data_IF_024898852601
#
_entry.id   IF_024898852601
#
_cell.length_a   1.000
_cell.length_b   1.000
_cell.length_c   1.000
_cell.angle_alpha   90.00
_cell.angle_beta   90.00
_cell.angle_gamma   90.00
#
_symmetry.space_group_name_H-M   'P 1'
#
loop_
_entity.id
_entity.type
_entity.pdbx_description
1 polymer ?
#
# COMPACT_ATOMS: atom_id res chain seq x y z
N UNK A 1 -22.26 57.94 23.93
CA UNK A 1 -22.06 57.04 24.04
C UNK A 1 -22.32 55.84 23.95
N UNK A 2 -22.38 56.11 23.61
CA UNK A 2 -22.84 54.97 23.68
C UNK A 2 -22.62 53.61 22.74
N UNK A 3 -22.72 53.76 23.02
CA UNK A 3 -22.62 52.67 22.74
C UNK A 3 -22.85 52.35 22.05
N UNK A 4 -22.82 51.97 21.68
CA UNK A 4 -22.87 51.04 21.65
C UNK A 4 -22.75 49.54 21.29
N UNK A 5 -22.94 50.38 21.82
CA UNK A 5 -23.16 49.35 21.27
C UNK A 5 -23.07 48.22 20.67
N UNK A 6 -23.31 48.54 20.69
CA UNK A 6 -22.97 47.75 19.99
C UNK A 6 -23.65 46.36 19.95
N UNK A 7 -22.90 47.38 19.74
CA UNK A 7 -22.88 46.02 19.57
C UNK A 7 -23.52 45.40 19.37
N UNK A 8 -23.71 45.38 19.68
CA UNK A 8 -23.24 44.30 18.88
C UNK A 8 -23.36 43.27 18.40
N UNK A 9 -23.46 43.64 18.25
CA UNK A 9 -23.36 42.65 17.76
C UNK A 9 -23.42 41.69 17.83
N UNK A 10 -23.16 42.45 17.78
CA UNK A 10 -22.76 41.82 17.14
C UNK A 10 -22.59 40.20 16.89
N UNK A 11 -23.39 40.84 16.66
CA UNK A 11 -23.30 39.89 16.33
C UNK A 11 -22.87 38.76 16.43
N UNK A 12 -23.15 39.32 16.04
CA UNK A 12 -22.47 38.21 15.37
C UNK A 12 -23.00 37.28 15.09
N UNK A 13 -22.90 37.38 14.92
CA UNK A 13 -22.47 36.55 14.61
C UNK A 13 -22.67 35.58 13.87
N UNK A 14 -23.09 35.96 14.35
CA UNK A 14 -22.73 34.79 13.52
C UNK A 14 -22.85 34.25 13.53
N UNK A 15 -22.91 34.58 13.13
CA UNK A 15 -22.75 33.27 13.33
C UNK A 15 -23.03 32.41 12.62
N UNK A 16 -23.05 32.41 12.44
CA UNK A 16 -23.24 32.43 12.00
C UNK A 16 -22.94 30.88 11.44
N UNK A 17 -23.05 31.48 11.49
CA UNK A 17 -22.93 30.53 11.15
C UNK A 17 -22.58 29.58 10.84
N UNK A 18 -23.00 30.23 10.79
CA UNK A 18 -22.42 28.84 11.12
C UNK A 18 -22.53 27.89 10.71
N UNK A 19 -22.68 28.30 10.61
CA UNK A 19 -22.85 27.24 10.24
C UNK A 19 -22.60 26.57 9.45
N UNK A 20 -22.69 26.45 9.31
CA UNK A 20 -22.74 25.90 8.61
C UNK A 20 -22.40 25.20 8.70
N UNK A 21 -21.84 25.61 7.96
CA UNK A 21 -21.62 24.40 7.97
C UNK A 21 -21.08 23.90 7.72
N UNK A 22 -20.89 23.90 8.23
CA UNK A 22 -20.68 23.17 8.37
C UNK A 22 -20.83 21.84 8.19
N UNK A 23 -21.11 22.17 8.77
CA UNK A 23 -21.47 20.56 8.50
C UNK A 23 -20.95 19.71 7.79
N UNK A 24 -21.26 20.19 6.08
CA UNK A 24 -21.15 19.32 5.60
C UNK A 24 -20.01 18.60 5.51
N UNK A 25 -18.72 19.20 6.08
CA UNK A 25 -17.64 18.61 5.77
C UNK A 25 -17.61 17.10 6.44
N UNK A 26 -17.88 17.34 7.21
CA UNK A 26 -17.54 16.25 8.38
C UNK A 26 -17.99 15.21 7.80
N UNK A 27 -18.93 14.71 7.19
CA UNK A 27 -19.52 13.86 7.26
C UNK A 27 -18.84 13.33 5.88
N UNK A 28 -18.14 13.56 5.38
CA UNK A 28 -17.62 13.00 4.10
C UNK A 28 -15.92 11.68 4.38
N UNK A 29 -16.76 11.29 5.21
CA UNK A 29 -15.53 9.96 5.59
C UNK A 29 -14.85 9.49 3.89
N UNK A 30 -13.71 9.04 4.23
CA UNK A 30 -13.31 8.45 3.36
C UNK A 30 -13.99 7.47 2.53
N UNK A 31 -14.17 7.11 1.46
CA UNK A 31 -14.98 5.27 1.45
C UNK A 31 -13.79 4.37 0.94
N UNK A 32 -13.38 3.17 1.96
CA UNK A 32 -12.88 2.35 1.75
C UNK A 32 -12.92 1.40 0.74
N UNK A 33 -11.93 1.38 -0.24
CA UNK A 33 -12.54 0.51 -1.72
C UNK A 33 -11.77 -0.59 -1.42
N UNK A 34 -11.14 -0.91 -0.61
CA UNK A 34 -10.25 -2.76 -0.11
C UNK A 34 -10.84 -3.10 1.25
N UNK A 35 -11.97 -3.09 1.27
CA UNK A 35 -12.65 -4.16 1.93
C UNK A 35 -12.49 -5.85 1.86
N UNK A 36 -12.43 -6.00 0.98
CA UNK A 36 -12.22 -7.47 0.16
C UNK A 36 -11.38 -7.92 0.02
N UNK A 37 -10.56 -8.64 1.30
CA UNK A 37 -9.27 -8.65 1.50
C UNK A 37 -9.85 -10.34 0.84
N UNK A 38 -8.34 -10.54 -0.19
CA UNK A 38 -8.43 -11.53 -0.60
C UNK A 38 -7.26 -12.72 -0.12
N UNK A 39 -6.22 -12.14 0.16
CA UNK A 39 -4.89 -12.72 1.14
C UNK A 39 -4.21 -11.97 1.67
N UNK A 40 -3.96 -12.61 3.11
CA UNK A 40 -2.78 -12.01 4.12
C UNK A 40 -1.98 -13.05 4.59
N UNK A 41 -0.71 -12.12 4.64
CA UNK A 41 0.60 -13.24 4.35
C UNK A 41 1.67 -12.42 5.21
N UNK A 42 2.53 -13.10 5.63
CA UNK A 42 3.80 -12.54 5.99
C UNK A 42 4.95 -12.67 5.16
N UNK A 43 5.94 -12.09 5.26
CA UNK A 43 7.52 -12.20 4.59
C UNK A 43 8.32 -11.83 5.43
N UNK A 44 9.11 -13.05 5.90
CA UNK A 44 10.79 -12.68 6.19
C UNK A 44 11.23 -11.56 5.56
N UNK A 45 11.39 -10.51 6.45
CA UNK A 45 12.70 -9.14 6.00
C UNK A 45 13.81 -9.51 5.30
N UNK A 46 14.37 -9.00 4.58
CA UNK A 46 15.95 -9.61 3.99
C UNK A 46 17.01 -9.27 4.82
N UNK A 47 17.43 -8.83 5.73
CA UNK A 47 18.38 -8.52 6.55
C UNK A 47 18.63 -10.20 6.90
N UNK A 48 19.56 -10.86 7.08
CA UNK A 48 19.56 -12.21 7.76
C UNK A 48 20.01 -12.05 9.03
N UNK A 49 19.97 -11.14 9.59
CA UNK A 49 20.22 -10.98 11.13
C UNK A 49 19.18 -10.94 11.81
N UNK A 50 18.12 -11.12 11.12
CA UNK A 50 16.56 -10.91 11.85
C UNK A 50 15.48 -12.30 11.55
N UNK A 51 15.09 -12.26 12.18
CA UNK A 51 13.93 -13.36 11.70
C UNK A 51 12.42 -12.68 11.88
N UNK A 52 12.53 -11.37 11.70
CA UNK A 52 11.18 -10.57 11.97
C UNK A 52 10.43 -10.12 10.75
N UNK A 53 9.63 -10.12 10.18
CA UNK A 53 8.48 -10.51 9.04
C UNK A 53 8.08 -8.69 9.06
N UNK A 54 7.37 -8.77 7.81
CA UNK A 54 6.59 -7.77 6.93
C UNK A 54 5.27 -8.49 6.97
N UNK A 55 4.11 -7.97 7.43
CA UNK A 55 2.99 -8.20 7.04
C UNK A 55 2.14 -7.80 5.79
N UNK A 56 1.41 -8.58 5.41
CA UNK A 56 0.46 -7.70 3.86
C UNK A 56 -0.66 -8.12 3.87
N UNK A 57 -1.18 -7.29 2.76
CA UNK A 57 -2.56 -7.94 2.42
C UNK A 57 -2.82 -7.51 1.40
N UNK A 58 -3.72 -8.70 0.48
CA UNK A 58 -3.73 -8.37 -1.07
C UNK A 58 -5.64 -8.33 -0.91
N UNK A 59 -6.03 -7.10 -1.56
CA UNK A 59 -7.54 -6.96 -1.78
C UNK A 59 -7.61 -6.40 -3.27
N UNK A 60 -9.12 -6.40 -3.29
CA UNK A 60 -9.56 -6.48 -5.00
C UNK A 60 -10.33 -4.83 -4.49
N UNK A 61 -9.91 -4.03 -5.16
CA UNK A 61 -10.56 -2.61 -5.50
C UNK A 61 -12.10 -2.81 -5.77
N UNK A 62 -12.80 -2.54 -5.08
CA UNK A 62 -14.06 -3.05 -5.40
C UNK A 62 -15.21 -1.85 -6.60
N UNK A 63 -14.22 -1.09 -6.96
CA UNK A 63 -14.71 -0.15 -8.46
C UNK A 63 -14.07 -0.40 -9.56
N UNK A 64 -12.48 -0.88 -9.09
CA UNK A 64 -11.61 -1.22 -10.59
C UNK A 64 -11.70 -2.44 -10.67
N UNK A 65 -12.23 -3.14 -9.93
CA UNK A 65 -11.45 -4.63 -10.19
C UNK A 65 -10.52 -5.33 -10.07
N UNK A 66 -9.51 -4.68 -9.52
CA UNK A 66 -8.16 -4.60 -9.56
C UNK A 66 -7.55 -4.98 -8.16
N UNK A 67 -6.47 -5.87 -8.25
CA UNK A 67 -5.64 -6.19 -6.96
C UNK A 67 -4.98 -4.98 -6.66
N UNK A 68 -4.70 -5.12 -5.31
CA UNK A 68 -4.10 -3.87 -4.90
C UNK A 68 -3.32 -4.70 -3.41
N UNK A 69 -1.86 -4.75 -3.15
CA UNK A 69 -1.29 -5.00 -1.76
C UNK A 69 -0.66 -3.79 -0.83
N UNK A 70 -0.92 -4.04 0.42
CA UNK A 70 -0.62 -2.98 1.34
C UNK A 70 0.71 -4.26 2.33
N UNK A 71 1.22 -3.05 2.79
CA UNK A 71 2.08 -3.79 4.04
C UNK A 71 1.66 -3.06 5.37
N UNK A 72 0.67 -4.54 6.03
CA UNK A 72 0.08 -3.83 6.67
C UNK A 72 0.34 -3.25 8.46
N UNK A 73 1.67 -4.02 8.72
CA UNK A 73 2.54 -3.65 9.87
C UNK A 73 3.92 -4.53 9.35
N UNK A 74 5.01 -4.52 10.57
CA UNK A 74 5.89 -5.65 10.26
C UNK A 74 6.63 -5.70 12.15
N UNK A 75 7.29 -6.17 12.32
CA UNK A 75 8.24 -6.86 13.19
C UNK A 75 9.36 -6.03 13.20
N UNK A 76 9.44 -5.56 14.66
CA UNK A 76 11.00 -4.56 15.05
C UNK A 76 10.52 -3.44 14.59
N UNK A 77 9.48 -2.64 14.26
CA UNK A 77 9.11 -1.53 14.36
C UNK A 77 9.48 -0.23 13.25
N UNK A 78 9.56 -0.62 12.23
CA UNK A 78 10.59 -0.09 11.25
C UNK A 78 9.49 0.81 10.55
N UNK A 79 9.60 2.13 10.10
CA UNK A 79 8.29 2.90 9.97
C UNK A 79 8.25 2.35 8.13
N UNK A 80 7.11 2.26 7.60
CA UNK A 80 6.64 2.04 6.23
C UNK A 80 5.52 2.74 5.84
N UNK A 81 5.53 2.86 4.24
CA UNK A 81 4.09 3.27 4.29
C UNK A 81 3.07 2.67 4.04
N UNK A 82 1.89 2.72 4.21
CA UNK A 82 0.74 1.85 4.63
C UNK A 82 -0.19 2.08 3.29
N UNK A 83 0.23 2.62 2.60
CA UNK A 83 -0.59 2.89 0.83
C UNK A 83 -0.97 1.21 0.16
N UNK A 84 -1.61 1.80 -0.40
CA UNK A 84 -2.30 0.47 -1.30
C UNK A 84 -1.54 0.32 -2.75
N UNK A 85 -1.31 -0.28 -3.28
CA UNK A 85 -0.28 -0.43 -4.48
C UNK A 85 -0.78 -1.14 -5.47
N UNK A 86 -1.29 -0.55 -6.29
CA UNK A 86 -1.55 -1.66 -7.82
C UNK A 86 -0.63 -2.97 -7.71
N UNK A 87 -1.24 -4.29 -7.67
CA UNK A 87 0.09 -5.33 -8.18
C UNK A 87 0.23 -5.12 -9.53
N UNK A 88 -0.21 -4.55 -10.43
CA UNK A 88 -0.02 -4.70 -11.48
C UNK A 88 1.15 -3.64 -11.94
N UNK A 89 1.47 -2.93 -10.65
CA UNK A 89 2.84 -1.55 -11.20
C UNK A 89 3.69 -2.63 -10.81
N UNK A 90 3.37 -3.55 -9.51
CA UNK A 90 4.51 -4.32 -9.29
C UNK A 90 5.56 -5.46 -10.22
N UNK A 91 3.88 -5.70 -10.47
CA UNK A 91 4.66 -6.70 -11.94
C UNK A 91 5.22 -6.19 -12.97
N UNK A 92 4.72 -4.85 -13.46
CA UNK A 92 5.50 -3.87 -14.26
C UNK A 92 6.95 -3.57 -14.22
N UNK A 93 7.16 -3.75 -12.69
CA UNK A 93 8.97 -3.19 -12.89
C UNK A 93 9.81 -4.43 -12.72
N UNK A 94 8.59 -5.23 -12.02
CA UNK A 94 9.79 -6.91 -11.99
C UNK A 94 9.79 -7.52 -13.72
N UNK A 95 8.76 -7.28 -14.40
CA UNK A 95 8.57 -7.80 -15.90
C UNK A 95 9.79 -7.04 -16.57
N UNK A 96 10.38 -6.36 -16.66
CA UNK A 96 11.40 -5.89 -17.27
C UNK A 96 12.87 -6.09 -16.28
N UNK A 97 13.02 -6.50 -15.37
CA UNK A 97 14.45 -6.91 -14.95
C UNK A 97 15.46 -8.21 -15.56
N UNK A 98 14.30 -8.97 -16.42
CA UNK A 98 14.62 -10.07 -16.85
C UNK A 98 16.16 -11.09 -16.23
N UNK A 99 17.31 -11.26 -16.98
CA UNK A 99 18.03 -12.30 -15.93
C UNK A 99 18.84 -11.37 -15.00
N UNK A 100 18.97 -10.32 -14.86
CA UNK A 100 20.25 -9.69 -14.10
C UNK A 100 19.75 -9.35 -12.57
N UNK A 101 20.08 -9.46 -11.75
CA UNK A 101 19.83 -9.31 -10.68
C UNK A 101 19.97 -7.75 -10.69
N UNK A 102 18.61 -7.51 -9.33
CA UNK A 102 18.70 -6.04 -9.30
C UNK A 102 18.25 -6.06 -7.28
N UNK A 103 18.33 -4.43 -7.23
CA UNK A 103 18.36 -4.10 -5.97
C UNK A 103 16.92 -3.96 -5.75
N UNK A 104 16.36 -3.84 -4.26
CA UNK A 104 15.03 -3.46 -3.69
C UNK A 104 14.79 -1.82 -4.27
N UNK A 105 15.64 -1.05 -4.62
CA UNK A 105 15.57 -0.28 -5.15
C UNK A 105 14.49 0.45 -6.41
N UNK A 106 14.57 -0.76 -7.26
CA UNK A 106 13.65 -0.60 -8.31
C UNK A 106 12.48 -0.68 -7.64
N UNK A 107 11.90 -0.62 -6.64
CA UNK A 107 10.27 -0.79 -6.57
C UNK A 107 10.04 0.47 -5.60
N UNK A 108 10.93 1.44 -5.78
CA UNK A 108 10.80 2.88 -4.93
C UNK A 108 9.71 3.45 -5.82
N UNK A 109 9.67 3.77 -7.20
CA UNK A 109 8.54 4.08 -7.90
C UNK A 109 7.61 3.84 -7.82
N UNK A 110 6.99 2.69 -7.41
CA UNK A 110 5.88 2.07 -6.77
C UNK A 110 4.95 3.03 -5.63
N UNK A 111 5.79 4.05 -4.94
CA UNK A 111 5.45 4.27 -4.04
C UNK A 111 5.58 5.87 -3.95
N UNK A 112 4.54 6.71 -3.60
CA UNK A 112 4.20 7.74 -3.22
C UNK A 112 4.74 8.52 -1.74
N UNK A 113 4.94 7.37 -0.74
CA UNK A 113 5.39 7.70 0.35
C UNK A 113 7.14 7.60 0.18
N UNK A 114 7.79 7.95 1.19
CA UNK A 114 9.33 7.99 1.15
C UNK A 114 10.57 7.61 2.32
N UNK A 115 9.33 6.69 3.01
CA UNK A 115 9.78 6.15 3.81
C UNK A 115 11.37 4.80 3.47
N UNK A 116 12.41 5.19 4.27
CA UNK A 116 13.39 4.27 3.74
C UNK A 116 13.21 3.16 3.53
N UNK A 117 12.39 2.51 4.31
CA UNK A 117 11.83 1.03 4.22
C UNK A 117 10.80 0.51 3.18
N UNK A 118 10.48 1.36 2.62
CA UNK A 118 9.53 1.03 1.75
C UNK A 118 10.10 -0.04 0.65
N UNK A 119 10.97 0.49 -0.24
CA UNK A 119 11.26 -0.93 -1.16
C UNK A 119 12.05 -1.96 -0.37
N UNK A 120 12.41 -1.93 0.77
CA UNK A 120 13.06 -3.12 1.19
C UNK A 120 11.91 -4.12 1.88
N UNK A 121 10.76 -3.26 2.55
CA UNK A 121 9.28 -4.15 2.85
C UNK A 121 8.82 -4.87 1.77
N UNK A 122 8.99 -3.79 0.76
CA UNK A 122 7.72 -4.97 -0.20
C UNK A 122 8.44 -6.12 -1.20
N UNK A 123 10.21 -5.35 -1.20
CA UNK A 123 10.81 -6.72 -1.76
C UNK A 123 10.38 -7.91 -1.10
N UNK A 124 11.15 -7.94 0.59
CA UNK A 124 10.38 -8.99 1.21
C UNK A 124 9.40 -9.47 0.92
N UNK A 125 8.14 -8.90 0.73
CA UNK A 125 6.92 -9.48 0.38
C UNK A 125 6.94 -9.92 -1.06
N UNK A 126 7.48 -9.74 -1.65
CA UNK A 126 7.57 -10.20 -3.24
C UNK A 126 8.26 -11.67 -3.65
N UNK A 127 9.37 -11.52 -2.59
CA UNK A 127 10.25 -13.22 -1.73
C UNK A 127 9.27 -13.80 -1.33
N UNK A 128 8.68 -13.53 -0.64
CA UNK A 128 7.27 -13.98 0.38
C UNK A 128 6.45 -14.21 -1.11
N UNK A 129 5.78 -14.18 -1.67
CA UNK A 129 4.75 -14.26 -3.11
C UNK A 129 5.51 -15.32 -3.58
N UNK A 130 6.71 -15.28 -3.91
CA UNK A 130 7.04 -16.51 -5.06
C UNK A 130 8.10 -15.85 -6.00
N UNK A 131 7.82 -14.41 -6.46
CA UNK A 131 8.04 -13.76 -7.62
C UNK A 131 9.42 -13.88 -7.64
N UNK A 132 10.15 -13.28 -6.66
CA UNK A 132 11.91 -13.28 -6.87
C UNK A 132 12.25 -13.92 -5.71
N UNK A 133 13.36 -14.20 -5.55
CA UNK A 133 14.72 -15.27 -5.10
C UNK A 133 15.94 -14.21 -4.65
N UNK A 134 16.25 -14.69 -4.14
CA UNK A 134 17.90 -14.20 -3.42
C UNK A 134 18.79 -14.55 -4.51
N UNK A 135 19.41 -13.36 -5.24
CA UNK A 135 20.57 -13.67 -5.89
C UNK A 135 21.86 -13.97 -4.93
N UNK A 136 22.55 -15.37 -6.27
CA UNK A 136 23.79 -15.67 -5.57
C UNK A 136 24.98 -14.86 -5.10
N UNK A 137 24.91 -13.84 -5.76
CA UNK A 137 25.82 -12.98 -5.98
C UNK A 137 25.79 -11.93 -4.53
N UNK A 138 24.46 -11.60 -3.71
CA UNK A 138 24.41 -11.01 -2.91
C UNK A 138 23.10 -11.40 -1.99
N UNK A 139 23.05 -11.23 -0.70
CA UNK A 139 21.23 -11.04 -0.15
C UNK A 139 20.86 -10.22 -0.47
N UNK A 140 21.30 -9.53 -0.90
CA UNK A 140 20.90 -7.57 -0.96
C UNK A 140 20.50 -7.77 -2.20
N UNK A 141 20.63 -8.82 -3.07
CA UNK A 141 20.46 -8.75 -4.96
C UNK A 141 19.41 -9.34 -5.00
N UNK A 142 18.35 -9.29 -5.86
CA UNK A 142 16.91 -10.49 -6.46
C UNK A 142 17.45 -10.59 -7.67
N UNK A 143 16.78 -11.72 -7.57
CA UNK A 143 16.53 -12.30 -9.40
C UNK A 143 14.89 -12.51 -9.70
N UNK A 144 14.19 -12.41 -10.63
CA UNK A 144 13.39 -12.73 -10.69
C UNK A 144 13.34 -14.71 -10.47
N UNK A 145 12.17 -15.16 -10.01
CA UNK A 145 11.97 -16.54 -9.63
C UNK A 145 11.93 -17.41 -10.83
N UNK A 146 12.53 -18.82 -11.19
CA UNK A 146 12.70 -19.60 -12.09
C UNK A 146 11.11 -19.15 -13.15
N UNK A 147 9.90 -19.30 -11.91
CA UNK A 147 8.47 -19.86 -12.48
C UNK A 147 8.09 -18.60 -12.74
N UNK A 148 8.44 -17.24 -12.26
CA UNK A 148 8.08 -16.45 -11.98
C UNK A 148 6.58 -15.77 -13.10
N UNK A 149 6.50 -16.30 -14.20
CA UNK A 149 5.28 -16.03 -15.16
C UNK A 149 4.55 -16.51 -14.91
N UNK A 150 4.72 -17.89 -14.03
CA UNK A 150 3.58 -18.44 -13.45
C UNK A 150 2.98 -18.05 -12.45
N UNK A 151 3.45 -17.68 -11.38
CA UNK A 151 3.55 -16.88 -10.53
C UNK A 151 2.88 -15.47 -10.43
N UNK A 152 3.85 -14.82 -11.08
CA UNK A 152 2.90 -13.38 -11.68
C UNK A 152 1.37 -14.05 -12.01
N UNK A 153 1.11 -14.71 -13.01
CA UNK A 153 -0.04 -15.22 -13.34
C UNK A 153 -1.31 -15.42 -12.19
N UNK A 154 -0.70 -16.83 -11.59
CA UNK A 154 -1.42 -17.42 -10.86
C UNK A 154 -1.93 -16.04 -9.78
N UNK A 155 -1.19 -15.41 -9.56
CA UNK A 155 -1.27 -13.73 -8.72
C UNK A 155 -2.44 -13.39 -8.91
N UNK A 156 -2.20 -12.86 -10.14
CA UNK A 156 -3.09 -11.90 -10.66
C UNK A 156 -4.62 -12.31 -10.93
N UNK A 157 -4.55 -13.82 -10.90
CA UNK A 157 -6.03 -14.41 -11.08
C UNK A 157 -6.41 -14.44 -9.98
N UNK A 158 -5.86 -13.88 -8.98
CA UNK A 158 -7.13 -14.24 -7.83
C UNK A 158 -8.19 -13.43 -8.27
N UNK A 159 -7.72 -12.11 -8.68
CA UNK A 159 -9.23 -11.48 -8.98
C UNK A 159 -10.35 -11.76 -9.53
N UNK A 160 -10.02 -12.67 -10.61
CA UNK A 160 -11.18 -13.58 -11.37
C UNK A 160 -11.73 -14.25 -10.57
N UNK A 161 -11.27 -15.17 -9.50
CA UNK A 161 -11.72 -16.07 -8.74
C UNK A 161 -12.54 -15.66 -7.80
N UNK A 162 -11.87 -14.38 -7.10
CA UNK A 162 -12.75 -13.81 -6.45
C UNK A 162 -14.50 -13.53 -6.87
N UNK A 163 -14.32 -12.78 -8.06
CA UNK A 163 -15.21 -12.32 -9.09
C UNK A 163 -16.22 -13.66 -9.17
N UNK A 164 -15.48 -14.85 -9.41
CA UNK A 164 -16.62 -16.16 -9.76
C UNK A 164 -17.42 -16.63 -8.58
N UNK A 165 -16.68 -16.60 -7.24
CA UNK A 165 -17.33 -16.83 -5.86
C UNK A 165 -18.53 -15.72 -5.53
N UNK A 166 -18.78 -15.07 -6.25
CA UNK A 166 -20.04 -14.34 -6.25
C UNK A 166 -21.26 -14.80 -6.92
#
# INVERSE_FOLDING_TARGET
MARKTSNQEELNQPEIVGENEQVAVTEELPVNHFTYIVREGKAKKLSPKTENHVFYEIAIHDEENELYIRMSSNEGGGLHSKEWIPLKDITAVLDVQGDKPFKSSVMKCVFSGQSANNAGFLAACCRGLGLIIQSEKSVFLHVLAPDYEQRRDELLSLVDSETKAE
#
